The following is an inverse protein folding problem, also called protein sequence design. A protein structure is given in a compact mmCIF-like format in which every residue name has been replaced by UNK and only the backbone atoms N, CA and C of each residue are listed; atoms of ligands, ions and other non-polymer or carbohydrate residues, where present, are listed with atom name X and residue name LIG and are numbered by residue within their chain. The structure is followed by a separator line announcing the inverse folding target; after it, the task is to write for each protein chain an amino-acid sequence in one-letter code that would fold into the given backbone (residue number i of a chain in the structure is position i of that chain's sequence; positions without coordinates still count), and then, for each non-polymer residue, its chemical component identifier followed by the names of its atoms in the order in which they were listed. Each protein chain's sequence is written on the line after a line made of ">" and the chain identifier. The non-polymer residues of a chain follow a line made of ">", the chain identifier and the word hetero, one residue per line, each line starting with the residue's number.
data_IF_991456607391
#
_entry.id   IF_991456607391
#
_cell.length_a   1.000
_cell.length_b   1.000
_cell.length_c   1.000
_cell.angle_alpha   90.00
_cell.angle_beta   90.00
_cell.angle_gamma   90.00
#
_symmetry.space_group_name_H-M   'P 1'
#
loop_
_entity.id
_entity.type
_entity.pdbx_description
1 polymer ?
#
# COMPACT_ATOMS: atom_id res chain seq x y z
N UNK A 1 -29.71 -57.60 16.96
CA UNK A 1 -29.79 -57.07 15.12
C UNK A 1 -29.84 -55.42 15.39
N UNK A 2 -28.84 -55.37 14.48
CA UNK A 2 -28.23 -53.61 14.19
C UNK A 2 -28.82 -53.67 13.01
N UNK A 3 -29.68 -52.55 13.40
CA UNK A 3 -30.48 -51.52 12.16
C UNK A 3 -29.09 -50.56 11.55
N UNK A 4 -28.77 -51.22 10.33
CA UNK A 4 -28.05 -50.15 9.34
C UNK A 4 -29.40 -49.40 8.84
N UNK A 5 -29.01 -47.75 9.52
CA UNK A 5 -29.69 -46.80 8.80
C UNK A 5 -29.05 -46.43 7.87
N UNK A 6 -29.40 -46.59 6.38
CA UNK A 6 -28.90 -46.09 5.40
C UNK A 6 -29.07 -44.99 5.60
N UNK A 7 -28.45 -44.04 5.14
CA UNK A 7 -28.49 -42.63 4.72
C UNK A 7 -29.38 -42.52 3.29
N UNK A 8 -30.83 -41.80 3.51
CA UNK A 8 -31.26 -41.05 2.69
C UNK A 8 -31.07 -40.62 1.41
N UNK A 9 -31.25 -41.06 0.46
CA UNK A 9 -30.84 -40.23 -0.82
C UNK A 9 -31.45 -38.99 -1.04
N UNK A 10 -32.54 -38.91 -0.35
CA UNK A 10 -32.89 -37.28 0.32
C UNK A 10 -31.76 -36.53 0.92
N UNK A 11 -31.50 -36.87 1.92
CA UNK A 11 -30.37 -36.55 2.96
C UNK A 11 -29.07 -36.10 2.28
N UNK A 12 -28.62 -37.12 1.62
CA UNK A 12 -27.78 -36.34 0.83
C UNK A 12 -27.82 -35.35 -0.09
N UNK A 13 -28.66 -35.61 -0.88
CA UNK A 13 -29.05 -33.80 -1.89
C UNK A 13 -29.14 -32.55 -1.19
N UNK A 14 -29.85 -32.61 0.18
CA UNK A 14 -30.04 -31.34 1.14
C UNK A 14 -28.93 -31.38 1.70
N UNK A 15 -27.90 -32.47 1.86
CA UNK A 15 -26.54 -31.88 2.60
C UNK A 15 -25.64 -31.09 1.29
N UNK A 16 -26.07 -31.82 0.22
CA UNK A 16 -24.79 -31.03 -0.80
C UNK A 16 -25.37 -29.61 -0.93
N UNK A 17 -26.40 -29.45 -1.27
CA UNK A 17 -27.09 -28.04 -1.53
C UNK A 17 -26.60 -27.17 -0.24
N UNK A 18 -26.51 -27.48 1.09
CA UNK A 18 -26.34 -27.01 2.27
C UNK A 18 -24.63 -26.76 1.89
N UNK A 19 -24.05 -27.66 1.73
CA UNK A 19 -22.66 -27.92 1.81
C UNK A 19 -21.88 -26.59 0.46
N UNK A 20 -22.92 -26.94 -0.67
CA UNK A 20 -22.63 -25.84 -1.82
C UNK A 20 -22.81 -24.60 -1.48
N UNK A 21 -23.56 -24.19 -0.77
CA UNK A 21 -24.04 -22.87 -0.51
C UNK A 21 -23.06 -22.22 0.47
N UNK A 22 -22.83 -22.81 1.33
CA UNK A 22 -21.42 -22.83 2.68
C UNK A 22 -20.05 -22.35 2.00
N UNK A 23 -20.29 -23.19 1.02
CA UNK A 23 -18.83 -23.25 0.10
C UNK A 23 -18.72 -21.86 -0.59
N UNK A 24 -19.90 -21.62 -1.43
CA UNK A 24 -19.96 -20.34 -2.31
C UNK A 24 -19.64 -19.36 -1.19
N UNK A 25 -20.16 -18.95 0.02
CA UNK A 25 -19.99 -18.05 0.88
C UNK A 25 -18.85 -18.17 1.42
N UNK A 26 -17.94 -19.31 1.78
CA UNK A 26 -16.16 -18.87 1.93
C UNK A 26 -15.57 -18.28 0.66
N UNK A 27 -15.94 -18.85 -0.47
CA UNK A 27 -14.52 -18.44 -1.54
C UNK A 27 -15.43 -17.16 -1.57
N UNK A 28 -16.74 -16.31 -1.48
CA UNK A 28 -17.02 -14.62 -1.22
C UNK A 28 -16.16 -14.38 -0.46
N UNK A 29 -16.04 -15.10 1.27
CA UNK A 29 -15.27 -14.17 1.80
C UNK A 29 -13.64 -14.53 1.85
N UNK A 30 -13.06 -15.42 1.01
CA UNK A 30 -12.20 -15.51 0.45
C UNK A 30 -11.21 -14.08 -0.30
N UNK A 31 -12.25 -13.80 -1.60
CA UNK A 31 -12.23 -13.13 -2.60
C UNK A 31 -12.16 -11.69 -1.56
N UNK A 32 -13.08 -11.09 -0.62
CA UNK A 32 -12.51 -9.99 0.02
C UNK A 32 -11.36 -10.20 0.64
N UNK A 33 -10.98 -10.58 0.87
CA UNK A 33 -10.18 -10.81 2.09
C UNK A 33 -8.56 -10.80 1.69
N UNK A 34 -8.66 -11.64 -0.01
CA UNK A 34 -7.53 -11.17 -0.56
C UNK A 34 -7.10 -9.84 -1.02
N UNK A 35 -8.33 -9.26 -1.18
CA UNK A 35 -8.39 -7.89 -1.78
C UNK A 35 -7.61 -6.42 -1.14
N UNK A 36 -8.08 -7.28 0.67
CA UNK A 36 -8.06 -6.58 1.42
C UNK A 36 -6.49 -6.77 1.92
N UNK A 37 -6.08 -7.19 2.13
CA UNK A 37 -4.42 -8.16 2.74
C UNK A 37 -3.44 -7.81 1.56
N UNK A 38 -4.06 -7.40 0.29
CA UNK A 38 -3.24 -6.65 -0.72
C UNK A 38 -3.12 -5.22 -0.69
N UNK A 39 -3.87 -4.55 -0.73
CA UNK A 39 -4.35 -3.11 -0.11
C UNK A 39 -3.66 -3.09 1.18
N UNK A 40 -3.35 -3.89 2.44
CA UNK A 40 -3.05 -3.59 3.50
C UNK A 40 -1.00 -4.13 3.14
N UNK A 41 -0.68 -5.06 2.34
CA UNK A 41 0.69 -4.60 2.07
C UNK A 41 1.07 -3.36 0.97
N UNK A 42 -0.03 -2.70 0.70
CA UNK A 42 0.98 -2.17 -0.39
C UNK A 42 0.63 -0.51 0.05
N UNK A 43 -0.19 -0.42 1.07
CA UNK A 43 -0.33 0.53 2.50
C UNK A 43 1.02 0.24 3.31
N UNK A 44 1.31 -0.81 3.65
CA UNK A 44 3.07 -0.82 4.55
C UNK A 44 3.76 -0.58 3.84
N UNK A 45 4.12 -0.75 2.16
CA UNK A 45 5.16 -1.05 0.91
C UNK A 45 5.33 0.58 1.33
N UNK A 46 4.05 1.27 0.64
CA UNK A 46 4.16 3.16 0.39
C UNK A 46 4.67 3.47 1.72
N UNK A 47 4.75 3.21 3.12
CA UNK A 47 4.70 3.88 4.18
C UNK A 47 6.25 3.93 4.15
N UNK A 48 6.98 2.53 3.65
CA UNK A 48 8.40 2.08 3.87
C UNK A 48 8.60 3.19 2.81
N UNK A 49 8.25 3.13 1.84
CA UNK A 49 8.94 4.15 0.41
C UNK A 49 9.25 5.41 1.06
N UNK A 50 7.66 6.00 1.56
CA UNK A 50 7.68 7.38 1.77
C UNK A 50 9.09 7.86 3.22
N UNK A 51 9.32 6.42 4.18
CA UNK A 51 10.60 6.72 4.42
C UNK A 51 11.94 6.93 3.87
N UNK A 52 11.65 6.13 2.79
CA UNK A 52 13.23 5.73 1.92
C UNK A 52 13.50 6.55 1.21
N UNK A 53 12.51 7.59 0.73
CA UNK A 53 12.40 8.72 -0.01
C UNK A 53 13.10 10.43 0.70
N UNK A 54 12.26 10.40 1.69
CA UNK A 54 12.15 11.68 2.60
C UNK A 54 13.54 11.16 3.56
N UNK A 55 13.74 10.19 4.16
CA UNK A 55 15.41 9.96 5.12
C UNK A 55 16.51 10.92 4.48
N UNK A 56 16.61 11.03 3.46
CA UNK A 56 17.81 11.40 2.26
C UNK A 56 17.64 13.24 2.48
N UNK A 57 16.82 13.33 2.38
CA UNK A 57 16.74 15.17 2.23
C UNK A 57 16.60 15.84 3.44
N UNK A 58 16.93 15.24 4.77
CA UNK A 58 17.03 14.97 6.07
C UNK A 58 18.44 16.22 5.88
N UNK A 59 19.73 15.71 5.00
CA UNK A 59 20.92 15.89 5.32
C UNK A 59 20.73 17.49 4.19
N UNK A 60 19.70 17.88 3.84
CA UNK A 60 19.71 19.20 2.79
C UNK A 60 19.02 19.66 4.07
N UNK A 61 18.98 19.77 4.81
CA UNK A 61 18.27 20.77 6.37
C UNK A 61 19.61 21.60 6.82
N UNK A 62 19.87 22.31 6.26
CA UNK A 62 20.95 23.10 6.61
C UNK A 62 20.38 24.65 6.36
N UNK A 63 20.80 25.42 7.79
CA UNK A 63 20.56 26.77 7.30
C UNK A 63 21.12 27.77 6.56
N UNK A 64 21.90 27.21 6.10
CA UNK A 64 23.22 27.97 5.18
C UNK A 64 22.69 28.01 3.72
N UNK A 65 22.35 26.96 3.56
CA UNK A 65 22.49 26.28 2.04
C UNK A 65 20.63 26.09 1.60
N UNK A 66 19.53 25.98 2.50
CA UNK A 66 18.26 25.60 2.40
C UNK A 66 17.55 26.54 1.23
N UNK A 67 18.51 27.43 0.74
CA UNK A 67 17.12 28.79 -0.23
C UNK A 67 18.39 29.05 -1.44
N UNK A 68 19.48 27.80 -1.83
CA UNK A 68 20.54 28.08 -2.85
C UNK A 68 19.72 26.62 -3.75
N UNK A 69 20.62 27.93 -4.70
CA UNK A 69 20.30 27.03 -6.11
C UNK A 69 21.12 25.29 -5.77
N UNK A 70 20.52 23.98 -6.03
CA UNK A 70 21.12 23.09 -5.96
C UNK A 70 20.87 22.24 -4.28
N UNK A 71 20.40 22.72 -3.42
CA UNK A 71 19.33 22.36 -2.55
C UNK A 71 17.87 21.88 -2.84
N UNK A 72 18.01 20.25 -2.36
CA UNK A 72 16.56 19.78 -3.15
C UNK A 72 15.23 20.22 -2.04
N UNK A 73 15.57 21.23 -0.95
CA UNK A 73 14.86 21.42 -0.55
C UNK A 73 14.34 23.31 -0.68
N UNK A 74 14.47 23.75 -1.51
CA UNK A 74 14.56 24.92 -2.32
C UNK A 74 12.90 25.44 -2.50
N UNK A 75 12.26 26.32 -2.18
CA UNK A 75 10.60 26.08 -2.48
C UNK A 75 10.72 25.92 -4.06
N UNK A 76 9.26 24.92 -4.36
CA UNK A 76 9.59 24.57 -5.76
C UNK A 76 8.93 22.75 -5.74
N UNK A 77 9.09 22.57 -7.25
CA UNK A 77 8.71 21.05 -7.46
C UNK A 77 9.72 20.49 -7.92
N UNK A 78 10.65 19.28 -7.52
CA UNK A 78 11.05 18.67 -8.24
C UNK A 78 10.76 16.93 -8.18
N UNK A 79 11.95 16.17 -9.43
CA UNK A 79 11.66 15.21 -9.88
C UNK A 79 13.23 14.43 -9.38
N UNK A 80 12.50 13.13 -8.36
CA UNK A 80 13.48 12.21 -7.94
C UNK A 80 13.69 11.59 -9.38
N UNK A 81 14.99 11.12 -8.51
CA UNK A 81 15.25 10.08 -9.75
C UNK A 81 14.22 8.59 -9.98
N UNK A 82 13.89 8.04 -10.48
CA UNK A 82 13.95 6.38 -10.83
C UNK A 82 14.26 5.61 -10.01
N UNK A 83 14.05 4.65 -8.82
CA UNK A 83 14.53 4.16 -7.62
C UNK A 83 14.02 2.39 -8.25
N UNK A 84 14.74 1.43 -8.21
CA UNK A 84 14.34 -0.13 -8.78
C UNK A 84 14.79 -1.14 -7.77
N UNK A 85 13.67 -0.99 -6.72
CA UNK A 85 13.57 -2.05 -5.61
C UNK A 85 12.93 -3.18 -6.06
N UNK A 86 13.40 -4.34 -5.55
CA UNK A 86 12.95 -5.62 -6.26
C UNK A 86 11.65 -5.79 -7.51
N UNK A 87 12.61 -5.03 -8.61
CA UNK A 87 12.54 -5.53 -9.69
C UNK A 87 11.45 -4.26 -10.35
N UNK A 88 10.50 -3.62 -9.51
CA UNK A 88 9.52 -2.59 -9.92
C UNK A 88 10.48 -1.21 -9.32
N UNK A 89 9.65 0.01 -10.69
CA UNK A 89 10.07 0.83 -10.65
C UNK A 89 9.41 2.17 -10.16
N UNK A 90 9.74 2.82 -8.94
CA UNK A 90 9.20 3.55 -8.50
C UNK A 90 10.10 5.19 -9.01
N UNK A 91 8.63 6.00 -9.34
CA UNK A 91 9.01 7.41 -9.54
C UNK A 91 8.98 8.44 -8.68
N UNK A 92 9.33 9.25 -7.92
CA UNK A 92 8.73 10.19 -6.92
C UNK A 92 9.19 11.30 -7.41
N UNK A 93 8.42 12.30 -6.65
CA UNK A 93 8.38 13.76 -6.98
C UNK A 93 7.73 14.16 -5.72
N UNK A 94 8.77 15.54 -5.37
CA UNK A 94 8.40 16.40 -4.28
C UNK A 94 8.23 17.92 -4.36
N UNK A 95 7.23 18.29 -3.53
CA UNK A 95 6.87 19.44 -3.19
C UNK A 95 7.02 20.28 -2.32
N UNK A 96 7.83 21.25 -2.04
CA UNK A 96 7.97 22.12 -1.37
C UNK A 96 7.73 23.75 -1.07
N UNK A 97 6.69 24.07 0.02
CA UNK A 97 5.89 25.08 0.01
C UNK A 97 6.88 26.04 1.39
N UNK A 98 6.63 26.98 1.42
CA UNK A 98 6.93 27.51 2.80
C UNK A 98 5.86 27.61 3.53
N UNK A 99 5.96 27.48 4.71
CA UNK A 99 5.00 27.45 6.02
C UNK A 99 5.01 28.99 6.26
N UNK A 100 3.92 29.61 6.32
CA UNK A 100 3.41 31.19 6.35
C UNK A 100 3.74 31.65 7.82
N UNK A 101 4.21 32.48 8.21
CA UNK A 101 5.22 32.95 9.56
C UNK A 101 6.29 32.43 10.07
N UNK A 102 6.68 31.34 9.44
CA UNK A 102 7.98 30.63 10.00
C UNK A 102 9.20 30.21 8.93
N UNK A 103 10.01 29.90 9.38
CA UNK A 103 11.16 29.51 8.83
C UNK A 103 10.89 28.03 8.48
N UNK A 104 10.31 27.60 8.47
CA UNK A 104 10.18 25.91 7.86
C UNK A 104 9.53 25.67 6.54
N UNK A 105 10.14 24.50 5.95
CA UNK A 105 9.33 24.24 4.72
C UNK A 105 8.53 22.91 4.92
N UNK A 106 7.29 22.94 4.21
CA UNK A 106 6.81 21.85 4.05
C UNK A 106 6.93 20.90 2.40
N UNK A 107 7.34 19.77 2.88
CA UNK A 107 7.84 18.77 2.07
C UNK A 107 6.47 17.70 1.71
N UNK A 108 6.39 18.00 0.28
CA UNK A 108 4.79 17.20 -0.29
C UNK A 108 5.75 15.85 -0.98
N UNK A 109 5.85 14.51 -0.45
CA UNK A 109 6.87 13.71 -1.54
C UNK A 109 5.63 12.76 -1.74
N UNK A 110 5.43 12.73 -3.49
CA UNK A 110 4.40 12.24 -3.99
C UNK A 110 5.29 10.57 -4.88
N UNK A 111 5.10 9.45 -4.36
CA UNK A 111 5.43 8.37 -4.71
C UNK A 111 4.31 7.29 -5.82
N UNK A 112 4.99 7.09 -6.95
CA UNK A 112 4.37 6.80 -8.07
C UNK A 112 4.92 5.20 -8.97
N UNK A 113 4.02 4.34 -8.62
CA UNK A 113 4.78 2.67 -8.83
C UNK A 113 3.41 2.19 -10.23
N UNK A 114 3.84 1.27 -10.54
CA UNK A 114 2.74 -0.10 -11.09
C UNK A 114 2.45 -0.95 -10.10
N UNK A 115 1.89 -1.00 -10.00
CA UNK A 115 0.93 -1.88 -9.32
C UNK A 115 0.97 -3.30 -10.05
#
# INVERSE_FOLDING_TARGET
>A
MRKRNGFSLVELMVSSIIFSLVFLGLVSVFVAASKHITHTRERMTSAQLGKFFLDPLQVDVRYDTWDQAGNDLVVGSWSGATQVINNRSFFETHDISAVSGTDLRRVTSTISWNE
#
